data_IF_974976466204
#
_entry.id   IF_974976466204
#
_cell.length_a   1.000
_cell.length_b   1.000
_cell.length_c   1.000
_cell.angle_alpha   90.00
_cell.angle_beta   90.00
_cell.angle_gamma   90.00
#
_symmetry.space_group_name_H-M   'P 1'
#
loop_
_entity.id
_entity.type
_entity.pdbx_description
1 polymer ?
#
# COMPACT_ATOMS: atom_id res chain seq x y z
N UNK A 1 -42.47 -57.35 -9.08
CA UNK A 1 -40.90 -56.44 -8.96
C UNK A 1 -41.20 -55.27 -8.88
N UNK A 2 -41.87 -54.39 -8.44
CA UNK A 2 -41.75 -53.18 -8.37
C UNK A 2 -41.44 -52.59 -7.01
N UNK A 3 -41.86 -53.03 -5.91
CA UNK A 3 -41.35 -52.74 -4.56
C UNK A 3 -39.74 -52.95 -4.20
N UNK A 4 -39.12 -54.11 -4.75
CA UNK A 4 -37.73 -53.88 -4.06
C UNK A 4 -36.98 -53.12 -5.14
N UNK A 5 -37.60 -52.52 -6.17
CA UNK A 5 -36.93 -51.39 -7.06
C UNK A 5 -37.38 -50.04 -6.41
N UNK A 6 -38.12 -49.75 -5.92
CA UNK A 6 -38.42 -48.32 -4.89
C UNK A 6 -37.80 -48.80 -3.45
N UNK A 7 -37.69 -50.28 -2.94
CA UNK A 7 -36.72 -49.89 -1.50
C UNK A 7 -35.38 -49.63 -2.07
N UNK A 8 -34.66 -49.99 -2.96
CA UNK A 8 -33.35 -49.63 -3.70
C UNK A 8 -33.24 -48.43 -3.82
N UNK A 9 -34.64 -47.61 -5.03
CA UNK A 9 -34.05 -46.47 -4.73
C UNK A 9 -33.78 -45.16 -3.55
N UNK A 10 -34.99 -45.66 -2.52
CA UNK A 10 -34.99 -45.19 -1.37
C UNK A 10 -33.12 -45.56 -0.61
N UNK A 11 -32.92 -46.61 -0.74
CA UNK A 11 -31.64 -46.97 -0.24
C UNK A 11 -30.68 -45.85 -0.83
N UNK A 12 -30.44 -45.89 -2.31
CA UNK A 12 -29.57 -45.21 -3.06
C UNK A 12 -29.72 -43.63 -2.92
N UNK A 13 -30.53 -42.83 -2.17
CA UNK A 13 -31.23 -41.89 -1.59
C UNK A 13 -30.25 -41.90 -0.65
N UNK A 14 -30.78 -42.71 0.08
CA UNK A 14 -29.89 -42.43 1.85
C UNK A 14 -28.70 -42.49 1.93
N UNK A 15 -28.00 -43.09 1.23
CA UNK A 15 -26.47 -43.11 1.05
C UNK A 15 -26.37 -42.14 0.33
N UNK A 16 -26.98 -41.35 -0.89
CA UNK A 16 -26.22 -39.77 -1.22
C UNK A 16 -26.30 -38.86 -0.41
N UNK A 17 -27.67 -39.20 0.87
CA UNK A 17 -27.92 -38.03 1.98
C UNK A 17 -26.67 -37.95 2.71
N UNK A 18 -26.05 -39.46 3.30
CA UNK A 18 -25.64 -39.80 4.09
C UNK A 18 -23.69 -39.21 3.71
N UNK A 19 -23.69 -39.53 2.71
CA UNK A 19 -22.19 -38.98 2.42
C UNK A 19 -22.34 -37.79 1.95
N UNK A 20 -23.49 -36.51 1.42
CA UNK A 20 -24.00 -35.47 1.77
C UNK A 20 -23.66 -34.57 2.96
N UNK A 21 -24.04 -35.44 4.00
CA UNK A 21 -24.06 -35.02 5.47
C UNK A 21 -22.96 -35.04 6.24
N UNK A 22 -21.91 -36.42 5.92
CA UNK A 22 -20.52 -36.84 6.29
C UNK A 22 -19.56 -35.32 5.93
N UNK A 23 -19.89 -35.14 4.30
CA UNK A 23 -18.89 -34.16 3.54
C UNK A 23 -19.20 -32.69 4.46
N UNK A 24 -20.21 -32.75 4.64
CA UNK A 24 -20.51 -31.10 4.87
C UNK A 24 -20.48 -31.18 6.12
N UNK A 25 -20.77 -32.01 7.25
CA UNK A 25 -20.11 -32.41 8.58
C UNK A 25 -18.15 -31.56 8.99
N UNK A 26 -17.60 -32.39 7.82
CA UNK A 26 -16.49 -32.26 7.59
C UNK A 26 -15.88 -31.04 7.51
N UNK A 27 -16.51 -30.46 6.27
CA UNK A 27 -16.34 -29.15 5.95
C UNK A 27 -16.59 -28.12 6.80
N UNK A 28 -17.38 -28.05 7.64
CA UNK A 28 -17.94 -27.61 8.50
C UNK A 28 -17.03 -27.34 10.00
N UNK A 29 -17.18 -28.63 10.16
CA UNK A 29 -16.32 -28.62 11.56
C UNK A 29 -14.58 -28.70 11.16
N UNK A 30 -13.88 -28.42 9.56
CA UNK A 30 -12.64 -28.11 9.44
C UNK A 30 -12.90 -26.64 9.55
N UNK A 31 -13.70 -26.30 8.56
CA UNK A 31 -13.54 -24.30 8.58
C UNK A 31 -13.94 -24.01 10.07
N UNK A 32 -14.69 -24.77 11.41
CA UNK A 32 -15.04 -24.13 12.45
C UNK A 32 -13.79 -24.48 13.08
N UNK A 33 -13.06 -25.43 12.65
CA UNK A 33 -11.68 -25.72 13.88
C UNK A 33 -10.78 -24.45 13.60
N UNK A 34 -10.58 -24.37 12.08
CA UNK A 34 -10.13 -23.11 11.37
C UNK A 34 -9.99 -21.87 12.44
N UNK A 35 -11.48 -21.67 12.03
CA UNK A 35 -12.26 -20.50 12.84
C UNK A 35 -11.35 -20.15 14.33
N UNK A 36 -11.67 -21.31 15.28
CA UNK A 36 -11.52 -21.40 16.64
C UNK A 36 -9.70 -21.09 16.43
N UNK A 37 -8.75 -21.96 15.95
CA UNK A 37 -7.37 -22.56 16.24
C UNK A 37 -6.64 -21.22 14.97
N UNK A 38 -6.82 -20.59 13.82
CA UNK A 38 -6.12 -18.91 13.43
C UNK A 38 -7.36 -17.65 13.33
N UNK A 39 -8.36 -17.45 14.29
CA UNK A 39 -9.45 -16.53 14.96
C UNK A 39 -10.12 -16.17 13.83
N UNK A 40 -11.29 -15.42 14.33
CA UNK A 40 -12.18 -15.00 13.31
C UNK A 40 -11.88 -13.95 12.28
N UNK A 41 -10.75 -13.26 12.23
CA UNK A 41 -10.22 -12.72 11.04
C UNK A 41 -9.61 -12.71 9.65
N UNK A 42 -9.76 -14.40 9.19
CA UNK A 42 -9.72 -15.35 8.15
C UNK A 42 -11.26 -15.33 7.47
N UNK A 43 -12.09 -14.85 7.09
CA UNK A 43 -13.08 -15.05 6.73
C UNK A 43 -13.83 -14.46 5.64
N UNK A 44 -12.42 -13.58 4.53
CA UNK A 44 -12.43 -13.81 3.31
C UNK A 44 -11.72 -14.35 2.45
N UNK A 45 -11.92 -15.40 1.44
CA UNK A 45 -11.47 -16.06 0.84
C UNK A 45 -10.01 -15.70 0.63
N UNK A 46 -8.68 -16.32 1.49
CA UNK A 46 -7.33 -16.09 0.72
C UNK A 46 -6.72 -15.97 1.99
N UNK A 47 -5.14 -16.43 1.81
CA UNK A 47 -4.81 -16.06 3.04
C UNK A 47 -4.47 -14.42 2.87
N UNK A 48 -3.97 -14.29 4.34
CA UNK A 48 -3.85 -12.59 4.69
C UNK A 48 -2.58 -12.75 4.23
N UNK A 49 -2.50 -12.33 2.95
CA UNK A 49 -1.37 -11.63 2.22
C UNK A 49 -1.12 -9.81 2.82
N UNK A 50 -0.22 -9.86 3.37
CA UNK A 50 -0.17 -8.51 3.67
C UNK A 50 -0.12 -7.30 2.38
N UNK A 51 -1.30 -7.12 2.32
CA UNK A 51 -2.16 -6.61 1.14
C UNK A 51 -2.15 -5.20 1.48
N UNK A 52 -1.22 -4.47 0.78
CA UNK A 52 -1.23 -2.50 0.96
C UNK A 52 -2.67 -2.11 0.21
N UNK A 53 -3.24 -1.49 1.36
CA UNK A 53 -4.16 -0.80 0.76
C UNK A 53 -3.63 0.22 -0.23
N UNK A 54 -4.31 0.49 -1.52
CA UNK A 54 -3.84 1.31 -2.97
C UNK A 54 -4.90 2.35 -2.71
N UNK A 55 -5.84 1.61 -2.65
CA UNK A 55 -7.53 2.73 -2.67
C UNK A 55 -8.09 2.43 -1.55
N UNK A 56 -9.00 3.35 -0.91
CA UNK A 56 -10.18 3.52 -0.26
C UNK A 56 -11.36 2.51 -0.72
N UNK A 57 -11.47 1.37 0.03
CA UNK A 57 -12.81 0.58 -1.19
C UNK A 57 -14.26 1.26 -0.01
N UNK A 58 -15.47 0.93 -0.85
CA UNK A 58 -16.75 1.37 -0.96
C UNK A 58 -16.68 0.62 0.95
N UNK A 59 -16.48 -0.10 1.10
CA UNK A 59 -16.27 -0.92 3.36
C UNK A 59 -16.18 0.05 4.17
N UNK A 60 -15.02 0.42 3.77
CA UNK A 60 -13.64 1.49 4.87
C UNK A 60 -14.62 2.97 3.96
N UNK A 61 -15.12 3.21 3.38
CA UNK A 61 -15.92 4.21 2.93
C UNK A 61 -17.07 4.46 4.30
N UNK A 62 -17.70 3.04 4.46
CA UNK A 62 -18.87 3.14 5.36
C UNK A 62 -18.66 2.97 6.30
N UNK A 63 -17.09 2.40 7.05
CA UNK A 63 -16.67 2.22 7.75
C UNK A 63 -16.64 3.58 9.24
N UNK A 64 -15.95 4.02 7.99
CA UNK A 64 -15.27 5.97 8.17
C UNK A 64 -16.49 7.10 8.38
N UNK A 65 -17.43 6.31 7.53
CA UNK A 65 -18.40 7.66 7.86
C UNK A 65 -19.08 7.46 9.23
N UNK A 66 -19.25 6.03 9.71
CA UNK A 66 -20.22 5.49 11.32
C UNK A 66 -18.94 6.04 11.98
N UNK A 67 -17.26 6.90 11.77
CA UNK A 67 -16.96 7.07 13.20
C UNK A 67 -16.70 8.51 12.64
N UNK A 68 -17.88 8.99 12.12
CA UNK A 68 -17.99 10.62 11.76
C UNK A 68 -17.11 11.48 10.74
N UNK A 69 -16.52 10.40 10.03
CA UNK A 69 -15.58 11.31 8.92
C UNK A 69 -16.32 12.02 7.80
N UNK A 70 -16.07 12.98 7.74
CA UNK A 70 -16.95 13.85 6.10
C UNK A 70 -16.42 13.28 5.01
N UNK A 71 -17.42 12.92 3.81
CA UNK A 71 -16.73 12.43 2.54
C UNK A 71 -15.88 13.19 1.77
N UNK A 72 -15.41 14.30 2.16
CA UNK A 72 -14.25 15.39 1.48
C UNK A 72 -13.11 15.01 2.36
N UNK A 73 -12.79 15.08 3.10
CA UNK A 73 -11.81 14.04 4.29
C UNK A 73 -11.74 12.89 3.85
N UNK A 74 -12.64 12.27 3.83
CA UNK A 74 -12.16 10.64 3.32
C UNK A 74 -11.73 10.73 1.75
N UNK A 75 -12.01 11.44 1.20
CA UNK A 75 -11.36 11.84 -0.56
C UNK A 75 -9.81 12.20 -0.63
N UNK A 76 -9.58 12.44 0.39
CA UNK A 76 -7.90 12.89 0.27
C UNK A 76 -7.29 12.38 1.15
N UNK A 77 -7.80 11.16 2.42
CA UNK A 77 -6.97 10.28 3.30
C UNK A 77 -6.46 9.32 2.35
N UNK A 78 -5.21 9.07 2.81
CA UNK A 78 -4.07 7.84 2.39
C UNK A 78 -4.78 6.33 2.70
N UNK A 79 -5.33 5.82 1.77
CA UNK A 79 -5.63 4.64 2.08
C UNK A 79 -5.27 3.34 3.02
N UNK A 80 -3.32 3.95 3.53
CA UNK A 80 -2.61 2.96 4.53
C UNK A 80 -3.10 3.74 5.89
N UNK A 81 -3.45 5.07 6.23
CA UNK A 81 -3.81 5.62 7.58
C UNK A 81 -5.40 5.57 7.22
N UNK A 82 -6.26 5.44 6.11
CA UNK A 82 -7.66 4.81 6.24
C UNK A 82 -7.63 3.64 7.12
N UNK A 83 -6.71 2.65 6.85
CA UNK A 83 -6.88 1.15 7.59
C UNK A 83 -6.23 1.28 8.68
N UNK A 84 -5.66 2.47 9.09
CA UNK A 84 -5.29 2.18 10.19
C UNK A 84 -6.58 3.18 11.61
N UNK A 85 -7.22 3.80 10.88
CA UNK A 85 -7.88 4.83 11.87
C UNK A 85 -8.51 3.74 11.60
N UNK A 86 -9.36 2.92 10.71
CA UNK A 86 -10.34 1.32 11.00
C UNK A 86 -10.21 0.76 12.19
N UNK A 87 -9.02 0.22 11.96
CA UNK A 87 -7.84 -0.67 13.07
C UNK A 87 -7.89 -0.25 14.73
N UNK A 88 -7.83 0.96 14.43
CA UNK A 88 -7.47 1.96 15.88
C UNK A 88 -9.14 2.48 16.25
N UNK A 89 -10.29 2.81 15.58
CA UNK A 89 -11.66 2.76 15.62
C UNK A 89 -11.43 4.62 16.33
N UNK A 90 -10.45 4.94 15.68
CA UNK A 90 -10.22 7.07 15.60
C UNK A 90 -11.33 7.66 15.43
N UNK A 91 -11.99 8.20 15.86
CA UNK A 91 -12.93 9.47 15.46
C UNK A 91 -13.13 10.72 14.32
N UNK A 92 -13.37 10.99 14.05
CA UNK A 92 -12.92 12.00 13.38
C UNK A 92 -12.25 13.29 14.21
N UNK A 93 -12.83 13.52 15.43
CA UNK A 93 -12.19 14.24 16.52
C UNK A 93 -11.08 14.13 17.01
N UNK A 94 -10.40 12.62 16.93
CA UNK A 94 -9.43 12.81 17.40
C UNK A 94 -8.11 12.28 16.21
N UNK A 95 -8.67 12.06 15.21
CA UNK A 95 -7.66 12.50 14.03
C UNK A 95 -7.13 13.34 13.45
N UNK A 96 -9.03 14.61 13.82
CA UNK A 96 -8.43 16.12 13.55
C UNK A 96 -6.43 16.56 14.73
N UNK A 97 -6.75 16.02 16.22
CA UNK A 97 -6.02 16.22 16.71
C UNK A 97 -4.40 16.05 16.70
N UNK A 98 -4.34 14.76 16.05
CA UNK A 98 -3.34 14.27 15.66
C UNK A 98 -2.76 14.62 14.39
N UNK A 99 -3.59 15.05 13.33
CA UNK A 99 -3.05 15.72 12.24
C UNK A 99 -2.39 16.94 12.56
N UNK A 100 -2.83 18.07 13.41
CA UNK A 100 -2.34 19.13 14.06
C UNK A 100 -1.09 18.92 14.65
N UNK A 101 -0.89 17.88 15.82
CA UNK A 101 0.01 17.48 16.41
C UNK A 101 1.41 17.11 15.07
N UNK A 102 1.00 16.18 13.67
CA UNK A 102 2.06 15.89 13.16
C UNK A 102 2.73 17.07 12.43
N UNK A 103 1.65 18.13 11.97
CA UNK A 103 2.03 19.01 11.13
C UNK A 103 2.91 19.89 11.63
N UNK A 104 3.09 20.16 12.92
CA UNK A 104 3.61 21.09 13.77
C UNK A 104 5.04 20.74 14.31
N UNK A 105 5.06 18.96 14.01
CA UNK A 105 6.20 18.29 14.17
C UNK A 105 6.99 18.17 12.81
N UNK A 106 6.49 18.39 11.70
CA UNK A 106 6.73 17.67 10.47
C UNK A 106 7.38 18.70 10.34
N UNK A 107 6.90 20.63 10.49
CA UNK A 107 7.61 22.10 10.27
C UNK A 107 8.73 22.06 11.26
N UNK A 108 8.96 21.66 12.70
CA UNK A 108 9.87 21.55 13.15
C UNK A 108 11.20 20.95 12.85
N UNK A 109 10.84 19.55 12.03
CA UNK A 109 12.07 18.71 11.55
C UNK A 109 12.49 19.64 10.32
N UNK A 110 11.56 20.14 9.30
CA UNK A 110 11.72 20.82 8.27
C UNK A 110 12.89 21.77 8.80
N UNK A 111 12.41 22.74 9.40
CA UNK A 111 13.22 24.05 9.85
C UNK A 111 14.43 23.19 10.54
N UNK A 112 14.57 22.52 10.69
CA UNK A 112 16.00 21.97 11.34
C UNK A 112 16.61 21.24 10.40
N UNK A 113 16.21 20.49 9.10
CA UNK A 113 16.65 20.27 7.91
C UNK A 113 17.35 21.69 7.46
N UNK A 114 16.60 22.54 7.18
CA UNK A 114 16.78 23.65 6.37
C UNK A 114 17.95 24.21 6.91
N UNK A 115 18.30 24.29 8.07
CA UNK A 115 19.87 24.89 9.17
C UNK A 115 20.56 24.24 8.85
N UNK A 116 20.52 22.70 8.93
CA UNK A 116 21.63 21.78 9.04
C UNK A 116 22.19 21.81 7.13
N UNK A 117 21.39 21.83 6.09
CA UNK A 117 21.68 22.00 4.76
C UNK A 117 22.14 23.30 4.74
N UNK A 118 21.86 24.26 5.30
CA UNK A 118 22.46 25.91 5.11
C UNK A 118 23.96 26.08 5.49
N UNK A 119 23.68 25.07 6.66
CA UNK A 119 25.73 25.42 7.70
C UNK A 119 26.36 24.60 6.60
N UNK A 120 25.97 22.99 6.29
CA UNK A 120 26.45 22.55 5.37
C UNK A 120 27.64 23.06 3.90
N UNK A 121 25.93 23.51 3.11
CA UNK A 121 26.66 24.80 2.14
C UNK A 121 27.68 25.41 2.26
N UNK A 122 27.26 26.34 3.77
CA UNK A 122 28.07 27.83 4.17
C UNK A 122 29.58 27.09 4.74
N UNK A 123 29.88 25.87 5.11
CA UNK A 123 31.36 24.77 5.22
C UNK A 123 31.98 24.45 4.08
N UNK A 124 31.22 23.94 2.88
CA UNK A 124 31.88 23.83 1.39
C UNK A 124 31.86 24.91 0.71
N UNK A 125 31.22 26.12 1.29
CA UNK A 125 31.95 27.54 0.12
C UNK A 125 33.07 28.23 1.20
N UNK A 126 33.59 28.23 1.96
CA UNK A 126 34.47 28.22 2.96
C UNK A 126 35.98 27.34 2.79
N UNK A 127 35.55 26.28 2.00
CA UNK A 127 36.54 25.48 1.28
C UNK A 127 37.40 26.05 0.37
N UNK A 128 36.46 26.41 -0.63
CA UNK A 128 36.92 27.04 -1.97
C UNK A 128 37.42 28.35 -1.64
N UNK A 129 37.27 29.05 -0.90
CA UNK A 129 37.93 30.01 -0.90
C UNK A 129 39.29 30.52 -0.43
N UNK A 130 39.99 29.38 0.39
CA UNK A 130 41.06 29.43 1.17
C UNK A 130 42.14 29.06 -0.30
N UNK A 131 41.76 29.12 -1.63
CA UNK A 131 42.75 28.69 -2.51
C UNK A 131 43.08 29.40 -3.89
N UNK A 132 43.35 31.10 -3.64
CA UNK A 132 43.74 32.03 -4.53
C UNK A 132 44.65 32.53 -4.06
N UNK A 133 46.21 32.39 -4.03
CA UNK A 133 46.83 33.54 -4.54
C UNK A 133 48.25 33.10 -5.76
N UNK A 134 48.11 34.14 -6.48
CA UNK A 134 48.16 34.39 -7.86
C UNK A 134 49.58 33.92 -8.69
N UNK A 135 49.22 34.03 -10.08
CA UNK A 135 50.25 34.56 -11.44
C UNK A 135 50.33 33.64 -12.40
N UNK A 136 50.32 34.03 -13.78
CA UNK A 136 51.43 34.05 -14.73
C UNK A 136 50.56 32.61 -15.89
N UNK A 137 50.35 33.06 -16.77
CA UNK A 137 50.50 33.31 -18.26
C UNK A 137 50.48 32.12 -18.82
N UNK A 138 50.32 31.72 -19.52
CA UNK A 138 50.49 30.77 -21.30
C UNK A 138 50.79 29.26 -21.35
N UNK A 139 49.80 28.41 -22.22
CA UNK A 139 50.33 28.38 -23.45
C UNK A 139 49.29 27.29 -23.87
N UNK A 140 48.66 27.56 -25.02
CA UNK A 140 48.72 26.51 -26.19
C UNK A 140 47.82 25.23 -25.83
N UNK A 141 46.63 24.87 -27.26
CA UNK A 141 46.58 24.76 -28.70
C UNK A 141 45.58 25.14 -29.01
N UNK A 142 45.00 25.34 -30.07
CA UNK A 142 43.96 24.72 -31.42
C UNK A 142 43.19 23.71 -31.04
N UNK A 143 42.24 23.51 -32.36
CA UNK A 143 41.86 23.20 -33.28
C UNK A 143 40.17 22.93 -33.09
N UNK A 144 39.47 23.68 -33.70
CA UNK A 144 38.42 22.92 -34.51
C UNK A 144 38.06 21.76 -34.87
N UNK A 145 36.36 21.41 -35.20
CA UNK A 145 36.02 22.03 -36.37
C UNK A 145 34.68 21.14 -36.29
N UNK A 146 33.63 22.21 -36.99
CA UNK A 146 32.72 21.72 -38.36
C UNK A 146 31.40 20.95 -38.02
N UNK A 147 30.25 21.36 -37.29
CA UNK A 147 28.64 20.88 -38.23
C UNK A 147 28.65 19.72 -38.94
N UNK A 148 28.10 18.52 -39.07
CA UNK A 148 27.34 18.62 -40.29
C UNK A 148 26.39 17.41 -39.97
N UNK A 149 24.95 17.96 -40.24
CA UNK A 149 23.70 16.52 -40.35
C UNK A 149 23.98 15.82 -41.35
N UNK A 150 23.40 15.04 -41.73
CA UNK A 150 22.00 14.10 -42.34
C UNK A 150 21.85 12.71 -42.35
N UNK A 151 20.58 12.43 -42.37
CA UNK A 151 19.73 11.33 -42.47
C UNK A 151 20.45 10.30 -42.98
N UNK A 152 19.40 9.06 -42.92
CA UNK A 152 19.61 8.27 -44.19
C UNK A 152 18.61 6.89 -43.30
N UNK A 153 17.63 6.67 -42.81
CA UNK A 153 16.41 5.79 -42.91
C UNK A 153 17.39 4.30 -43.49
N UNK A 154 17.01 3.43 -42.78
CA UNK A 154 16.24 1.81 -43.51
C UNK A 154 15.58 0.84 -42.80
N UNK A 155 14.65 0.24 -42.56
CA UNK A 155 14.06 -1.24 -42.28
C UNK A 155 14.07 -1.43 -41.11
N UNK A 156 13.47 -2.57 -40.60
CA UNK A 156 12.76 -3.66 -40.46
C UNK A 156 11.61 -3.17 -40.30
N UNK A 157 10.37 -3.84 -40.61
CA UNK A 157 9.51 -4.64 -41.01
C UNK A 157 9.42 -5.63 -39.95
#
# INVERSE_FOLDING_TARGET
MTIVRRLQARAQRWHLLGRYYVNKWHYDGSKWAERVWYGQGSTGNGPQVASVAFMITRNMRQQLLDAGFPPSAISILQPAMAQKIIADKITFVQFEEQQKQEVEQAGERAKHALKQEQAKLSELEKVDINKEDPAAESAALVVQQTVDDEEVKKMQS
#
